data_IF_762841715953
#
_entry.id   IF_762841715953
#
_cell.length_a   1.000
_cell.length_b   1.000
_cell.length_c   1.000
_cell.angle_alpha   90.00
_cell.angle_beta   90.00
_cell.angle_gamma   90.00
#
_symmetry.space_group_name_H-M   'P 1'
#
loop_
_entity.id
_entity.type
_entity.pdbx_description
1 polymer ?
#
# COMPACT_ATOMS: atom_id res chain seq x y z
N UNK A 1 4.68 10.01 22.32
CA UNK A 1 3.18 10.54 22.67
C UNK A 1 2.43 10.94 21.34
N UNK A 2 2.35 10.27 20.76
CA UNK A 2 1.71 10.23 18.97
C UNK A 2 -0.14 9.65 19.12
N UNK A 3 -0.99 10.13 20.07
CA UNK A 3 -2.33 9.75 20.10
C UNK A 3 -3.21 10.99 20.63
N UNK A 4 -3.02 11.93 19.66
CA UNK A 4 -3.62 13.00 19.24
C UNK A 4 -4.30 13.74 18.16
N UNK A 5 -4.84 12.93 17.13
CA UNK A 5 -4.84 14.16 15.98
C UNK A 5 -6.36 12.71 15.04
N UNK A 6 -7.24 12.72 16.27
CA UNK A 6 -8.54 12.00 15.56
C UNK A 6 -9.79 13.15 16.23
N UNK A 7 -9.63 14.20 15.23
CA UNK A 7 -10.70 14.79 15.94
C UNK A 7 -10.79 16.36 15.42
N UNK A 8 -9.75 16.69 14.26
CA UNK A 8 -10.08 18.37 13.84
C UNK A 8 -9.72 18.47 12.29
N UNK A 9 -11.07 18.60 11.58
CA UNK A 9 -11.15 19.67 10.31
C UNK A 9 -9.93 19.23 9.31
N UNK A 10 -10.51 18.40 8.18
CA UNK A 10 -10.08 18.68 7.03
C UNK A 10 -11.15 18.60 5.80
N UNK A 11 -10.84 20.28 6.20
CA UNK A 11 -11.93 20.72 5.11
C UNK A 11 -10.88 21.80 4.71
N UNK A 12 -9.87 21.68 3.50
CA UNK A 12 -9.88 22.11 2.59
C UNK A 12 -9.09 21.26 1.27
N UNK A 13 -10.10 20.34 0.48
CA UNK A 13 -9.37 19.30 -0.43
C UNK A 13 -9.34 20.63 -1.68
N UNK A 14 -7.31 20.47 -1.61
CA UNK A 14 -6.53 20.50 -2.77
C UNK A 14 -6.79 19.56 -3.67
N UNK A 15 -7.93 19.40 -4.42
CA UNK A 15 -7.93 18.70 -5.70
C UNK A 15 -6.65 18.76 -6.43
N UNK A 16 -5.46 17.85 -6.27
CA UNK A 16 -4.59 18.03 -7.00
C UNK A 16 -4.82 17.28 -8.43
N UNK A 17 -5.39 18.34 -9.34
CA UNK A 17 -6.06 17.43 -11.22
C UNK A 17 -4.76 17.01 -11.47
N UNK A 18 -4.64 15.65 -11.59
CA UNK A 18 -3.37 14.98 -12.33
C UNK A 18 -3.63 13.61 -12.00
N UNK A 19 -4.16 12.22 -12.82
CA UNK A 19 -3.94 10.91 -12.74
C UNK A 19 -4.64 10.68 -11.42
N UNK A 20 -6.18 10.24 -11.49
CA UNK A 20 -6.82 9.61 -10.46
C UNK A 20 -7.35 7.79 -11.58
N UNK A 21 -5.75 7.19 -11.67
CA UNK A 21 -6.03 5.69 -12.18
C UNK A 21 -5.39 5.37 -10.79
N UNK A 22 -6.22 4.15 -10.83
CA UNK A 22 -5.34 3.40 -9.04
C UNK A 22 -3.68 3.27 -9.09
N UNK A 23 -3.14 3.62 -8.42
CA UNK A 23 -2.18 3.66 -7.83
C UNK A 23 -1.15 2.31 -8.58
N UNK A 24 -1.60 1.38 -8.73
CA UNK A 24 -1.15 0.39 -9.68
C UNK A 24 -0.64 0.60 -11.43
N UNK A 25 -1.76 1.59 -11.31
CA UNK A 25 -1.61 1.46 -13.17
C UNK A 25 -0.97 2.54 -13.80
N UNK A 26 -0.12 3.14 -12.39
CA UNK A 26 1.15 4.08 -12.43
C UNK A 26 2.00 3.37 -12.70
N UNK A 27 2.22 2.27 -11.91
CA UNK A 27 3.44 1.27 -12.01
C UNK A 27 3.58 -0.41 -12.96
N UNK A 28 2.80 -0.04 -14.04
CA UNK A 28 2.75 -1.36 -15.02
C UNK A 28 3.04 -1.19 -15.72
N UNK A 29 3.93 -2.51 -16.18
CA UNK A 29 4.47 -2.48 -17.86
C UNK A 29 3.40 -2.27 -19.14
N UNK A 30 4.08 -2.24 -20.70
CA UNK A 30 3.22 -2.31 -21.16
C UNK A 30 2.12 -3.74 -21.40
N UNK A 31 3.55 -4.95 -20.61
CA UNK A 31 2.88 -6.21 -20.71
C UNK A 31 1.74 -6.48 -19.87
N UNK A 32 1.32 -5.20 -18.54
CA UNK A 32 0.53 -5.78 -17.70
C UNK A 32 1.36 -5.79 -16.14
N UNK A 33 2.33 -6.33 -16.11
CA UNK A 33 2.96 -6.33 -15.30
C UNK A 33 3.81 -5.78 -14.26
N UNK A 34 3.62 -5.80 -12.90
CA UNK A 34 4.52 -4.38 -12.06
C UNK A 34 5.79 -4.43 -12.45
N UNK A 35 6.20 -3.40 -12.36
CA UNK A 35 7.57 -2.70 -12.96
C UNK A 35 8.23 -2.24 -11.63
N UNK A 36 8.49 -3.54 -10.84
CA UNK A 36 9.31 -3.19 -9.70
C UNK A 36 10.12 -2.08 -9.78
N UNK A 37 11.09 -2.41 -10.73
CA UNK A 37 12.14 -0.70 -10.42
C UNK A 37 11.47 0.12 -10.25
N UNK A 38 9.81 0.68 -10.53
CA UNK A 38 9.71 1.58 -10.71
C UNK A 38 8.64 2.12 -9.32
N UNK A 39 8.29 0.78 -9.22
CA UNK A 39 7.71 1.07 -7.47
C UNK A 39 8.54 1.39 -6.90
N UNK A 40 9.69 0.78 -6.35
CA UNK A 40 11.01 0.91 -5.40
C UNK A 40 11.32 2.40 -5.78
N UNK A 41 11.51 2.77 -6.57
CA UNK A 41 11.78 4.33 -7.08
C UNK A 41 11.29 5.24 -6.55
N UNK A 42 9.74 5.47 -7.14
CA UNK A 42 8.60 5.76 -6.57
C UNK A 42 7.99 6.13 -5.51
N UNK A 43 8.52 5.00 -4.40
CA UNK A 43 8.34 4.87 -3.24
C UNK A 43 10.11 5.24 -2.48
N UNK A 44 10.52 5.71 -2.95
CA UNK A 44 12.24 6.09 -2.52
C UNK A 44 12.78 4.57 -1.76
N UNK A 45 12.67 3.42 -2.21
CA UNK A 45 13.01 2.17 -1.51
C UNK A 45 14.29 1.34 -2.53
N UNK A 46 14.90 0.83 -1.60
CA UNK A 46 15.50 -0.39 -2.44
C UNK A 46 14.74 -1.39 -2.74
N UNK A 47 15.17 -2.29 -3.71
CA UNK A 47 14.54 -3.58 -4.18
C UNK A 47 14.03 -4.44 -3.02
N UNK A 48 15.26 -4.47 -2.06
CA UNK A 48 14.93 -5.67 -0.80
C UNK A 48 13.62 -5.07 0.28
N UNK A 49 14.02 -3.68 0.43
CA UNK A 49 13.04 -2.57 1.29
C UNK A 49 11.46 -2.88 0.71
N UNK A 50 11.61 -2.94 -0.99
CA UNK A 50 10.63 -3.28 -1.38
C UNK A 50 9.56 -4.46 -0.91
N UNK A 51 10.60 -5.71 -1.28
CA UNK A 51 10.38 -7.05 -0.78
C UNK A 51 9.97 -7.42 0.40
N UNK A 52 10.59 -6.97 1.50
CA UNK A 52 10.35 -6.71 2.60
C UNK A 52 9.02 -6.16 2.68
N UNK A 53 8.58 -5.08 2.59
CA UNK A 53 7.29 -4.41 2.55
C UNK A 53 6.00 -5.00 2.26
N UNK A 54 6.44 -5.89 0.86
CA UNK A 54 5.36 -6.48 0.26
C UNK A 54 5.09 -8.05 0.82
N UNK A 55 5.76 -8.51 2.15
CA UNK A 55 5.89 -9.51 2.45
C UNK A 55 6.95 -10.96 1.61
N UNK A 56 8.06 -10.18 0.61
CA UNK A 56 8.57 -11.39 -0.18
C UNK A 56 9.99 -11.16 0.32
N UNK A 57 10.78 -12.71 0.31
CA UNK A 57 12.03 -12.72 0.04
C UNK A 57 12.76 -11.61 -0.45
N UNK A 58 14.01 -11.41 -0.03
CA UNK A 58 14.59 -9.95 -0.81
C UNK A 58 15.27 -10.57 -2.17
N UNK A 59 15.44 -11.97 -2.46
CA UNK A 59 15.80 -12.70 -3.21
C UNK A 59 15.07 -12.77 -4.89
N UNK A 60 13.75 -13.01 -4.36
CA UNK A 60 12.79 -12.71 -5.12
C UNK A 60 12.59 -11.22 -6.38
N UNK A 61 13.18 -10.29 -5.77
CA UNK A 61 13.01 -9.29 -6.24
C UNK A 61 14.56 -8.93 -7.04
N UNK A 62 15.51 -9.96 -7.04
CA UNK A 62 16.67 -9.74 -8.06
C UNK A 62 16.92 -10.52 -9.09
N UNK A 63 16.32 -11.66 -9.05
CA UNK A 63 16.37 -12.88 -10.06
C UNK A 63 15.18 -12.36 -11.31
N UNK A 64 15.62 -11.68 -12.35
CA UNK A 64 14.53 -12.03 -13.50
C UNK A 64 13.20 -12.41 -13.63
N UNK A 65 13.65 -13.73 -13.48
CA UNK A 65 12.69 -14.89 -13.74
C UNK A 65 11.20 -14.85 -12.43
N UNK A 66 12.25 -14.14 -11.64
CA UNK A 66 11.21 -14.64 -10.03
C UNK A 66 10.29 -13.22 -9.63
N UNK A 67 11.28 -11.93 -10.43
CA UNK A 67 10.56 -10.74 -10.21
C UNK A 67 9.10 -11.07 -11.50
N UNK A 68 8.90 -11.72 -12.52
CA UNK A 68 7.69 -11.92 -12.72
C UNK A 68 7.11 -13.25 -12.34
N UNK A 69 7.48 -13.83 -11.55
CA UNK A 69 6.79 -14.84 -11.29
C UNK A 69 5.17 -14.25 -10.86
N UNK A 70 4.12 -15.22 -10.79
CA UNK A 70 3.02 -14.84 -10.07
C UNK A 70 2.54 -14.51 -8.91
N UNK A 71 3.40 -15.38 -7.71
CA UNK A 71 3.45 -15.09 -6.58
C UNK A 71 4.13 -13.41 -6.72
N UNK A 72 4.75 -13.18 -6.60
CA UNK A 72 5.66 -11.86 -6.57
C UNK A 72 4.99 -10.90 -7.33
N UNK A 73 4.24 -10.83 -8.04
CA UNK A 73 3.37 -9.91 -8.71
C UNK A 73 2.20 -9.72 -8.15
N UNK A 74 1.67 -10.75 -7.38
CA UNK A 74 0.26 -10.88 -6.58
C UNK A 74 0.57 -10.08 -5.14
N UNK A 75 1.80 -10.21 -4.64
CA UNK A 75 1.84 -9.57 -3.46
C UNK A 75 2.19 -7.94 -3.96
N UNK A 76 3.34 -7.71 -4.56
CA UNK A 76 2.99 -6.17 -5.23
C UNK A 76 1.65 -5.63 -5.13
N UNK A 77 0.65 -6.57 -6.13
CA UNK A 77 -0.48 -5.64 -6.53
C UNK A 77 -1.35 -6.02 -5.07
N UNK A 78 -1.47 -6.85 -4.15
CA UNK A 78 -2.15 -7.03 -3.14
C UNK A 78 -1.50 -4.98 -2.28
N UNK A 79 -0.05 -4.83 -2.25
CA UNK A 79 0.50 -3.78 -1.54
C UNK A 79 -0.22 -2.55 -2.06
N UNK A 80 -0.17 -2.36 -3.40
CA UNK A 80 -0.35 -1.07 -3.94
C UNK A 80 -2.06 -1.30 -4.00
N UNK A 81 -2.85 -2.21 -3.84
CA UNK A 81 -3.95 -2.13 -3.74
C UNK A 81 -3.97 -1.15 -2.31
N UNK A 82 -3.96 -1.82 -1.55
CA UNK A 82 -3.98 -1.46 -0.11
C UNK A 82 -3.53 0.15 0.17
N UNK A 83 -2.10 0.44 -0.53
CA UNK A 83 -1.72 2.03 -0.59
C UNK A 83 -2.74 2.64 -1.42
N UNK A 84 -3.15 2.45 -2.22
CA UNK A 84 -3.98 3.21 -3.36
C UNK A 84 -5.12 3.49 -2.49
N UNK A 85 -5.82 2.81 -1.75
CA UNK A 85 -7.41 2.82 -1.02
C UNK A 85 -6.92 3.86 0.00
N UNK A 86 -5.55 3.68 0.77
CA UNK A 86 -5.13 4.05 1.91
C UNK A 86 -4.73 5.88 1.85
N UNK A 87 -4.37 5.80 0.44
CA UNK A 87 -3.66 7.33 -0.48
C UNK A 87 -5.32 8.52 -0.78
N UNK A 88 -6.52 7.61 -0.94
CA UNK A 88 -7.71 8.80 -0.90
C UNK A 88 -7.91 9.36 -0.01
N UNK A 89 -7.68 9.28 1.62
CA UNK A 89 -7.69 10.50 2.37
C UNK A 89 -6.72 10.48 3.50
N UNK A 90 -5.56 9.45 3.17
CA UNK A 90 -3.75 10.17 3.78
C UNK A 90 -3.16 11.15 3.43
N UNK A 91 -3.65 11.83 2.39
CA UNK A 91 -3.33 13.11 1.53
C UNK A 91 -2.13 12.92 0.99
N UNK A 92 -2.35 11.31 0.20
CA UNK A 92 -1.01 11.58 -0.61
C UNK A 92 0.17 9.89 -0.36
N UNK A 93 0.47 9.56 -1.16
CA UNK A 93 1.45 7.82 -1.13
C UNK A 93 2.42 8.04 -0.45
N UNK A 94 3.01 8.85 -0.27
CA UNK A 94 4.13 8.90 1.45
C UNK A 94 3.29 8.65 2.59
N UNK A 95 1.94 9.33 2.83
CA UNK A 95 1.65 9.39 4.11
C UNK A 95 1.07 8.05 3.92
N UNK A 96 0.31 7.49 2.86
CA UNK A 96 -0.41 6.07 2.44
C UNK A 96 0.58 5.20 3.31
N UNK A 97 1.78 5.40 2.86
CA UNK A 97 2.83 4.24 3.32
C UNK A 97 3.62 4.52 4.56
N UNK A 98 3.63 5.28 5.11
CA UNK A 98 3.64 5.71 6.34
C UNK A 98 2.81 5.03 7.31
N UNK A 99 1.81 4.98 6.91
CA UNK A 99 0.12 4.20 7.57
C UNK A 99 0.34 3.21 7.51
N UNK A 100 0.82 2.31 6.11
CA UNK A 100 0.47 1.21 6.06
C UNK A 100 1.79 0.34 7.01
N UNK A 101 2.53 0.78 6.94
CA UNK A 101 3.57 0.44 7.79
C UNK A 101 3.79 0.74 9.50
N UNK A 102 2.51 1.86 9.64
CA UNK A 102 3.29 2.45 11.34
C UNK A 102 1.80 2.39 12.03
N UNK A 103 0.58 2.73 11.04
CA UNK A 103 -0.99 2.18 11.83
C UNK A 103 -0.99 1.18 12.17
N UNK A 104 -1.13 0.97 13.72
CA UNK A 104 -1.88 -0.43 14.34
C UNK A 104 -3.46 -0.29 14.09
N UNK A 105 -4.00 -1.96 13.71
CA UNK A 105 -5.05 -1.94 13.49
C UNK A 105 -5.68 -2.88 14.62
N UNK A 106 -6.59 -1.99 15.19
CA UNK A 106 -7.32 -2.40 16.62
C UNK A 106 -8.14 -4.24 16.49
N UNK A 107 -9.17 -3.76 15.56
CA UNK A 107 -10.01 -5.21 14.86
C UNK A 107 -8.23 -6.26 14.69
N UNK A 108 -7.33 -5.99 14.19
CA UNK A 108 -5.92 -7.37 13.86
C UNK A 108 -5.05 -7.51 15.31
N UNK A 109 -5.44 -6.78 15.93
CA UNK A 109 -4.52 -6.90 17.66
C UNK A 109 -3.42 -5.89 17.44
N UNK A 110 -4.02 -4.51 17.24
CA UNK A 110 -2.48 -3.64 16.98
C UNK A 110 -1.80 -3.71 16.30
N UNK A 111 -1.77 -4.97 14.76
CA UNK A 111 -0.80 -5.45 14.29
C UNK A 111 -1.15 -4.35 13.03
N UNK A 112 -0.02 -4.07 12.23
CA UNK A 112 0.05 -2.96 10.96
C UNK A 112 -0.43 -3.62 9.65
N UNK A 113 -1.03 -2.92 8.88
CA UNK A 113 -1.50 -3.72 7.70
C UNK A 113 0.02 -4.34 6.53
N UNK A 114 0.95 -3.60 7.13
CA UNK A 114 2.58 -4.11 6.78
C UNK A 114 2.71 -5.92 7.25
N UNK A 115 2.44 -6.25 8.32
CA UNK A 115 2.46 -6.89 9.31
C UNK A 115 1.70 -8.24 8.84
N UNK A 116 0.57 -7.79 8.42
CA UNK A 116 -0.61 -8.29 7.64
C UNK A 116 -0.45 -8.78 6.29
N UNK A 117 -0.28 -8.20 5.95
CA UNK A 117 0.45 -8.60 4.35
C UNK A 117 1.49 -9.52 4.16
N UNK A 118 2.40 -9.67 5.08
CA UNK A 118 3.63 -10.60 5.56
C UNK A 118 2.91 -11.52 5.79
N UNK A 119 2.21 -11.88 6.62
CA UNK A 119 1.43 -12.91 6.83
C UNK A 119 0.51 -13.79 6.23
N UNK A 120 0.20 -13.23 4.98
CA UNK A 120 -0.79 -13.62 3.57
C UNK A 120 -1.96 -13.01 4.21
N UNK A 121 -2.52 -12.15 5.08
CA UNK A 121 -3.86 -11.49 4.74
C UNK A 121 -4.18 -10.22 4.63
N UNK A 122 -3.42 -10.16 3.39
CA UNK A 122 -4.10 -8.74 2.21
C UNK A 122 -5.30 -8.63 2.22
N UNK A 123 -6.27 -9.42 2.05
CA UNK A 123 -7.34 -9.55 1.59
C UNK A 123 -8.41 -9.09 3.09
N UNK A 124 -7.61 -9.47 4.08
CA UNK A 124 -8.13 -8.94 5.83
C UNK A 124 -8.46 -7.64 5.62
N UNK A 125 -6.92 -7.18 5.30
CA UNK A 125 -6.75 -5.72 5.54
C UNK A 125 -7.63 -5.11 4.65
N UNK A 126 -7.75 -4.98 3.05
CA UNK A 126 -8.92 -4.45 2.32
C UNK A 126 -9.93 -4.78 2.64
N UNK A 127 -10.41 -5.67 3.13
CA UNK A 127 -11.97 -6.03 3.74
C UNK A 127 -12.01 -4.99 5.41
N UNK A 128 -11.34 -4.93 6.27
CA UNK A 128 -11.21 -3.77 6.78
C UNK A 128 -11.11 -1.92 6.40
N UNK A 129 -10.12 -2.11 5.46
CA UNK A 129 -10.80 -0.37 4.76
C UNK A 129 -11.93 -0.43 4.25
N UNK A 130 -12.63 -1.19 3.22
CA UNK A 130 -13.65 -1.47 2.77
C UNK A 130 -15.33 -1.04 3.46
N UNK A 131 -14.68 -1.96 5.32
CA UNK A 131 -15.84 -1.17 6.13
C UNK A 131 -15.63 -0.51 6.98
N UNK A 132 -14.26 0.54 6.51
CA UNK A 132 -13.98 2.00 7.23
C UNK A 132 -14.28 2.94 6.41
N UNK A 133 -14.18 2.76 5.15
CA UNK A 133 -14.52 3.74 4.01
C UNK A 133 -16.36 3.61 4.37
N UNK A 134 -16.89 2.61 4.69
CA UNK A 134 -18.37 2.79 4.81
C UNK A 134 -19.01 2.73 5.76
N UNK A 135 -18.33 3.28 7.20
CA UNK A 135 -18.47 3.76 8.45
C UNK A 135 -18.29 4.94 8.61
N UNK A 136 -17.52 5.84 7.89
CA UNK A 136 -16.77 6.79 7.98
C UNK A 136 -18.30 8.15 7.60
N UNK A 137 -19.78 8.51 7.11
CA UNK A 137 -20.31 8.90 5.90
C UNK A 137 -21.45 8.84 7.10
N UNK A 138 -21.52 8.50 8.83
CA UNK A 138 -22.70 8.63 9.63
C UNK A 138 -22.78 9.25 10.18
#
# INVERSE_FOLDING_TARGET
MFLHMAGREMAQAHKHPGEIGPLILSYMDRGGKIAIGQVADGFGMSKGQLAETAGLARESLYRSERSGAAKTQSRLREMLEIISRITEWAGGKEQAMAWYRAQPLPAFGDRTAEALVKDGKAAAVRDYLDHMALGGFA
#
